data_IF_748950990621
#
_entry.id   IF_748950990621
#
_cell.length_a   1.000
_cell.length_b   1.000
_cell.length_c   1.000
_cell.angle_alpha   90.00
_cell.angle_beta   90.00
_cell.angle_gamma   90.00
#
_symmetry.space_group_name_H-M   'P 1'
#
loop_
_entity.id
_entity.type
_entity.pdbx_description
1 polymer ?
#
# COMPACT_ATOMS: atom_id res chain seq x y z
N UNK A 1 -14.60 -25.36 25.70
CA UNK A 1 -13.98 -24.25 24.87
C UNK A 1 -12.48 -23.72 25.26
N UNK A 2 -11.37 -24.28 24.72
CA UNK A 2 -10.24 -24.51 25.28
C UNK A 2 -9.40 -23.54 24.48
N UNK A 3 -8.23 -23.64 25.15
CA UNK A 3 -6.91 -22.50 24.35
C UNK A 3 -7.60 -20.95 24.02
N UNK A 4 -7.22 -20.97 22.96
CA UNK A 4 -7.61 -19.07 22.29
C UNK A 4 -8.86 -18.77 22.24
N UNK A 5 -9.30 -20.01 22.45
CA UNK A 5 -11.18 -19.80 21.84
C UNK A 5 -11.26 -19.18 23.29
N UNK A 6 -11.37 -20.06 24.48
CA UNK A 6 -11.30 -19.50 25.84
C UNK A 6 -10.61 -18.25 26.07
N UNK A 7 -9.75 -17.52 25.82
CA UNK A 7 -9.18 -16.64 26.11
C UNK A 7 -9.95 -15.60 25.42
N UNK A 8 -10.23 -15.76 24.19
CA UNK A 8 -11.14 -14.93 23.14
C UNK A 8 -12.42 -14.59 24.28
N UNK A 9 -12.92 -15.29 23.94
CA UNK A 9 -14.41 -15.52 25.11
C UNK A 9 -14.08 -14.42 26.04
N UNK A 10 -12.74 -15.13 26.96
CA UNK A 10 -12.94 -14.18 28.43
C UNK A 10 -12.39 -13.14 28.05
N UNK A 11 -12.18 -12.33 27.17
CA UNK A 11 -11.60 -10.98 27.04
C UNK A 11 -12.64 -10.52 26.35
N UNK A 12 -13.83 -11.25 25.23
CA UNK A 12 -15.05 -10.54 25.03
C UNK A 12 -16.15 -9.97 25.70
N UNK A 13 -16.41 -10.92 26.87
CA UNK A 13 -17.03 -10.58 27.91
C UNK A 13 -16.78 -9.76 28.93
N UNK A 14 -15.22 -9.42 28.95
CA UNK A 14 -14.77 -8.72 30.11
C UNK A 14 -13.93 -7.79 29.60
N UNK A 15 -14.12 -6.78 29.08
CA UNK A 15 -13.36 -5.85 28.15
C UNK A 15 -11.81 -5.15 28.98
N UNK A 16 -12.35 -5.21 30.26
CA UNK A 16 -11.13 -4.78 31.24
C UNK A 16 -10.06 -5.99 31.33
N UNK A 17 -9.94 -6.96 30.97
CA UNK A 17 -9.48 -8.16 30.37
C UNK A 17 -8.86 -8.28 29.09
N UNK A 18 -8.89 -7.21 28.34
CA UNK A 18 -8.72 -7.31 26.43
C UNK A 18 -7.37 -6.13 26.32
N UNK A 19 -6.57 -7.48 26.43
CA UNK A 19 -4.80 -6.43 26.54
C UNK A 19 -4.82 -7.73 25.27
N UNK A 20 -4.85 -6.39 24.06
CA UNK A 20 -3.94 -6.51 22.60
C UNK A 20 -2.93 -6.08 22.25
N UNK A 21 -1.85 -7.08 22.04
CA UNK A 21 -0.52 -6.10 21.47
C UNK A 21 -0.81 -5.04 20.98
N UNK A 22 -0.27 -3.74 20.49
CA UNK A 22 -0.03 -2.81 19.76
C UNK A 22 0.87 -3.26 18.78
N UNK A 23 0.98 -3.43 17.27
CA UNK A 23 2.00 -3.60 16.05
C UNK A 23 2.11 -2.54 15.81
N UNK A 24 2.29 -0.93 16.15
CA UNK A 24 2.86 0.17 15.72
C UNK A 24 4.05 0.27 15.11
N UNK A 25 5.14 -0.56 15.81
CA UNK A 25 6.26 -0.14 15.01
C UNK A 25 6.38 -0.95 13.90
N UNK A 26 5.65 -2.68 13.81
CA UNK A 26 5.75 -2.80 12.48
C UNK A 26 4.97 -2.25 11.22
N UNK A 27 3.85 -1.78 11.93
CA UNK A 27 3.03 -0.90 10.82
C UNK A 27 3.61 0.36 9.92
N UNK A 28 3.77 0.86 10.96
CA UNK A 28 5.18 1.96 10.16
C UNK A 28 6.12 1.64 9.28
N UNK A 29 6.87 0.71 9.57
CA UNK A 29 7.76 -0.32 8.98
C UNK A 29 6.99 -1.07 7.67
N UNK A 30 6.23 -1.28 7.75
CA UNK A 30 5.64 -1.76 6.07
C UNK A 30 4.92 -1.13 5.97
N UNK A 31 4.45 0.30 6.39
CA UNK A 31 4.45 1.57 5.14
C UNK A 31 5.44 2.26 4.76
N UNK A 32 6.30 2.11 5.24
CA UNK A 32 7.72 2.60 4.89
C UNK A 32 8.30 1.42 3.68
N UNK A 33 8.10 0.25 4.18
CA UNK A 33 8.78 -1.22 2.35
C UNK A 33 7.32 -0.61 1.31
N UNK A 34 5.93 -0.36 1.55
CA UNK A 34 5.44 -0.37 0.36
C UNK A 34 5.79 1.32 -0.36
N UNK A 35 5.98 2.52 0.55
CA UNK A 35 6.79 3.49 -0.08
C UNK A 35 8.02 3.05 -0.96
N UNK A 36 8.89 2.62 -0.30
CA UNK A 36 10.43 1.92 -1.25
C UNK A 36 9.85 1.01 -2.73
N UNK A 37 8.66 0.59 -1.78
CA UNK A 37 8.77 -0.57 -3.64
C UNK A 37 7.48 0.50 -3.92
N UNK A 38 6.67 1.53 -4.42
CA UNK A 38 6.11 2.30 -4.97
C UNK A 38 7.46 3.47 -5.66
N UNK A 39 7.79 3.48 -4.95
CA UNK A 39 9.30 4.54 -5.21
C UNK A 39 9.56 3.96 -6.57
N UNK A 40 9.91 2.13 -5.97
CA UNK A 40 10.98 1.79 -7.13
C UNK A 40 10.50 1.46 -8.27
N UNK A 41 8.89 1.28 -8.81
CA UNK A 41 8.24 0.92 -9.25
C UNK A 41 7.96 2.45 -9.87
N UNK A 42 7.84 3.26 -9.98
CA UNK A 42 7.87 4.78 -10.02
C UNK A 42 9.36 4.80 -11.13
N UNK A 43 10.24 5.34 -10.49
CA UNK A 43 11.55 4.94 -11.26
C UNK A 43 12.04 4.06 -12.53
N UNK A 44 10.82 2.93 -12.31
CA UNK A 44 11.03 1.71 -13.17
C UNK A 44 10.40 2.20 -14.30
N UNK A 45 8.94 2.64 -14.15
CA UNK A 45 8.25 3.04 -15.17
C UNK A 45 8.65 4.22 -15.94
N UNK A 46 9.61 5.32 -15.41
CA UNK A 46 9.22 6.37 -16.01
C UNK A 46 10.76 5.83 -16.76
N UNK A 47 12.07 5.02 -16.49
CA UNK A 47 12.96 4.50 -17.24
C UNK A 47 12.15 3.86 -18.72
N UNK A 48 11.05 3.24 -18.29
CA UNK A 48 10.77 2.48 -19.86
C UNK A 48 10.04 3.43 -20.66
N UNK A 49 9.54 4.33 -19.87
CA UNK A 49 8.63 5.56 -20.95
C UNK A 49 9.75 6.35 -21.71
N UNK A 50 10.61 6.53 -21.23
CA UNK A 50 12.05 7.51 -21.24
C UNK A 50 12.96 6.72 -22.30
N UNK A 51 13.06 4.88 -22.41
CA UNK A 51 13.33 4.06 -23.73
C UNK A 51 12.98 3.94 -24.53
N UNK A 52 11.12 3.71 -24.40
CA UNK A 52 10.47 3.72 -25.72
C UNK A 52 10.55 5.07 -26.22
N UNK A 53 11.18 6.54 -25.75
CA UNK A 53 11.22 7.71 -26.68
C UNK A 53 12.35 8.15 -27.03
N UNK A 54 13.31 7.01 -26.54
CA UNK A 54 14.88 7.28 -26.96
C UNK A 54 14.91 6.34 -28.40
N UNK A 55 14.40 4.99 -28.21
CA UNK A 55 14.23 4.25 -29.37
C UNK A 55 13.40 4.55 -30.80
N UNK A 56 12.66 5.46 -30.63
CA UNK A 56 12.34 6.20 -31.41
C UNK A 56 10.82 4.99 -32.08
N UNK A 57 10.21 4.12 -31.32
CA UNK A 57 8.88 3.57 -30.64
C UNK A 57 8.28 4.66 -30.23
N UNK A 58 7.52 5.29 -31.57
CA UNK A 58 6.02 5.47 -30.80
C UNK A 58 5.72 6.32 -29.63
N UNK A 59 6.13 8.27 -30.24
CA UNK A 59 5.57 8.56 -29.46
C UNK A 59 3.61 9.33 -29.01
N UNK A 60 3.04 8.28 -29.09
CA UNK A 60 1.95 8.06 -28.76
C UNK A 60 1.16 7.43 -27.95
N UNK A 61 1.84 6.39 -26.89
CA UNK A 61 1.66 5.55 -25.79
C UNK A 61 1.45 6.35 -24.33
N UNK A 62 2.63 7.34 -24.28
CA UNK A 62 2.43 8.23 -23.39
C UNK A 62 0.96 9.12 -23.20
N UNK A 63 0.15 9.32 -23.88
CA UNK A 63 -0.88 10.02 -24.07
C UNK A 63 -2.38 9.16 -24.58
N UNK A 64 -2.34 7.55 -24.20
CA UNK A 64 -3.31 6.91 -24.30
C UNK A 64 -3.55 5.70 -23.74
N UNK A 65 -4.22 5.79 -22.18
CA UNK A 65 -4.46 4.77 -21.77
C UNK A 65 -4.97 3.90 -22.24
N UNK A 66 -5.82 3.98 -23.34
CA UNK A 66 -6.17 2.33 -24.50
C UNK A 66 -5.41 2.21 -25.23
N UNK A 67 -4.25 2.37 -25.74
CA UNK A 67 -3.03 1.90 -26.45
C UNK A 67 -2.10 0.97 -25.06
N UNK A 68 -1.61 1.77 -24.44
CA UNK A 68 -0.78 1.12 -23.18
C UNK A 68 -1.50 0.06 -22.40
N UNK A 69 -3.42 0.01 -22.26
CA UNK A 69 -3.71 -1.00 -22.12
C UNK A 69 -3.77 -2.76 -22.73
N UNK A 70 -3.70 -1.95 -24.19
CA UNK A 70 -3.93 -3.33 -25.13
C UNK A 70 -2.35 -3.57 -25.01
N UNK A 71 -2.54 -5.28 -24.70
CA UNK A 71 -0.89 -6.27 -25.20
C UNK A 71 -0.56 -6.59 -25.96
N UNK A 72 -0.53 -5.32 -27.27
CA UNK A 72 -0.31 -6.05 -28.72
C UNK A 72 1.54 -5.60 -28.27
N UNK A 73 2.34 -5.19 -28.08
CA UNK A 73 3.36 -5.38 -28.36
C UNK A 73 4.17 -5.90 -26.37
N UNK A 74 5.19 -6.49 -27.06
CA UNK A 74 6.16 -6.98 -26.23
C UNK A 74 6.67 -6.11 -25.01
N UNK A 75 6.77 -4.53 -25.17
CA UNK A 75 7.45 -3.79 -24.02
C UNK A 75 5.89 -2.70 -23.62
N UNK A 76 5.02 -2.95 -24.37
CA UNK A 76 3.87 -2.00 -23.62
C UNK A 76 3.44 -3.06 -22.24
N UNK A 77 3.91 -4.33 -22.81
CA UNK A 77 3.28 -5.08 -21.15
C UNK A 77 4.37 -4.70 -20.77
N UNK A 78 5.61 -4.52 -20.19
CA UNK A 78 6.37 -3.77 -19.32
C UNK A 78 5.90 -3.12 -18.45
N UNK A 79 5.51 -1.73 -19.07
CA UNK A 79 4.60 -0.77 -18.80
C UNK A 79 3.78 -0.42 -17.91
N UNK A 80 2.93 -0.89 -18.83
CA UNK A 80 1.35 -1.66 -18.03
C UNK A 80 1.52 -2.56 -16.46
N UNK A 81 1.73 -3.67 -16.94
CA UNK A 81 2.58 -4.56 -15.53
C UNK A 81 3.22 -3.53 -14.21
N UNK A 82 4.11 -2.66 -14.41
CA UNK A 82 4.43 -1.69 -13.50
C UNK A 82 3.31 -0.53 -13.72
N UNK A 83 2.36 -0.33 -13.94
CA UNK A 83 1.25 0.90 -13.54
C UNK A 83 0.26 -0.26 -12.41
N UNK A 84 0.00 -1.34 -13.10
CA UNK A 84 -0.83 -2.37 -12.11
C UNK A 84 -0.39 -3.06 -10.95
N UNK A 85 1.07 -3.09 -10.68
CA UNK A 85 1.59 -3.24 -9.69
C UNK A 85 1.88 -1.80 -8.68
N UNK A 86 1.81 -0.81 -9.29
CA UNK A 86 1.71 0.62 -8.59
C UNK A 86 0.62 1.02 -8.02
N UNK A 87 -0.41 0.27 -8.70
CA UNK A 87 -1.89 0.62 -8.36
C UNK A 87 -1.91 -0.41 -7.35
N UNK A 88 -1.94 -1.72 -7.22
CA UNK A 88 -1.76 -2.24 -6.04
C UNK A 88 -1.23 -2.28 -4.78
N UNK A 89 -0.08 -1.62 -4.70
CA UNK A 89 0.93 -1.03 -3.82
C UNK A 89 0.24 0.04 -3.48
N UNK A 90 -0.46 1.33 -4.00
CA UNK A 90 -0.78 1.98 -3.72
C UNK A 90 -2.39 1.83 -2.38
N UNK A 91 -2.58 1.14 -3.02
CA UNK A 91 -4.15 0.42 -2.67
C UNK A 91 -3.68 0.45 -0.98
N UNK A 92 -2.57 -0.82 -1.00
CA UNK A 92 -2.26 -1.55 0.07
C UNK A 92 -1.65 0.05 1.55
N UNK A 93 -0.94 0.62 1.10
CA UNK A 93 -0.54 2.26 1.14
C UNK A 93 -1.73 2.74 2.41
N UNK A 94 -2.79 3.09 1.29
CA UNK A 94 -3.64 4.18 1.78
C UNK A 94 -4.64 3.55 2.46
N UNK A 95 -4.57 1.95 2.16
CA UNK A 95 -5.73 1.32 3.52
C UNK A 95 -4.40 0.79 5.43
N UNK A 96 -3.53 0.90 4.74
CA UNK A 96 -2.58 0.96 5.76
C UNK A 96 -2.69 2.72 6.58
N UNK A 97 -2.42 3.59 5.45
CA UNK A 97 -2.46 4.90 6.13
C UNK A 97 -3.81 5.32 6.91
N UNK A 98 -4.64 4.88 6.45
CA UNK A 98 -5.96 5.35 7.20
C UNK A 98 -6.40 4.55 8.61
N UNK A 99 -5.75 3.17 8.54
CA UNK A 99 -5.69 2.57 9.82
C UNK A 99 -4.85 3.20 10.74
N UNK A 100 -4.07 3.69 10.36
CA UNK A 100 -3.20 4.17 11.13
C UNK A 100 -3.28 5.70 11.40
N UNK A 101 -3.65 5.93 10.74
CA UNK A 101 -4.54 7.36 11.13
C UNK A 101 -5.97 7.41 12.68
N UNK A 102 -6.46 6.46 11.80
CA UNK A 102 -7.87 6.08 12.78
C UNK A 102 -6.54 5.57 14.28
N UNK A 103 -6.02 5.22 14.26
CA UNK A 103 -5.32 4.16 15.57
C UNK A 103 -4.52 5.54 16.46
N UNK A 104 -4.30 6.95 15.57
CA UNK A 104 -3.52 7.68 16.08
C UNK A 104 -3.98 8.76 16.87
N UNK A 105 -5.13 8.92 16.10
CA UNK A 105 -6.58 10.08 16.62
C UNK A 105 -7.17 9.52 18.07
N UNK A 106 -7.28 8.35 18.38
CA UNK A 106 -7.83 7.94 19.44
C UNK A 106 -6.85 8.09 20.62
N UNK A 107 -5.60 8.42 20.66
CA UNK A 107 -4.68 8.48 21.74
C UNK A 107 -4.25 10.39 21.96
N UNK A 108 -4.93 10.97 21.28
CA UNK A 108 -4.75 12.65 21.86
C UNK A 108 -6.03 13.15 22.33
N UNK A 109 -7.24 12.27 22.53
CA UNK A 109 -8.29 13.21 23.10
C UNK A 109 -7.94 12.86 25.26
N UNK A 110 -6.63 12.37 25.70
CA UNK A 110 -6.48 12.19 26.83
C UNK A 110 -5.66 12.90 27.45
N UNK A 111 -5.24 13.87 26.61
CA UNK A 111 -4.30 14.95 27.87
C UNK A 111 -4.37 16.18 27.74
N UNK A 112 -5.66 16.83 28.43
CA UNK A 112 -5.75 17.96 29.14
C UNK A 112 -5.65 18.32 30.17
N UNK A 113 -4.93 19.06 30.76
CA UNK A 113 -4.68 19.33 32.22
C UNK A 113 -5.42 19.76 32.93
N UNK A 114 -6.06 19.72 34.28
CA UNK A 114 -7.26 20.70 34.32
C UNK A 114 -6.49 21.52 35.38
#
# INVERSE_FOLDING_TARGET
MEGYAKIAALMGTHPEFAIVRSFRALNIQNMLYLQAEITHLEAQLRRLVEDDFASGNRPHHAHDWWTLSQRDEVDDASQWEAVLKIREKLEKYNDALLKHSASVGKNTADITPG
#
